data_IF_588945479137
#
_entry.id   IF_588945479137
#
_cell.length_a   1.000
_cell.length_b   1.000
_cell.length_c   1.000
_cell.angle_alpha   90.00
_cell.angle_beta   90.00
_cell.angle_gamma   90.00
#
_symmetry.space_group_name_H-M   'P 1'
#
loop_
_entity.id
_entity.type
_entity.pdbx_description
1 polymer ?
#
# COMPACT_ATOMS: atom_id res chain seq x y z
N UNK A 1 -16.04 -7.49 -16.67
CA UNK A 1 -14.75 -6.78 -15.62
C UNK A 1 -13.69 -7.99 -15.13
N UNK A 2 -14.62 -9.18 -15.21
CA UNK A 2 -14.07 -10.58 -14.78
C UNK A 2 -13.59 -11.39 -16.23
N UNK A 3 -14.22 -10.78 -17.39
CA UNK A 3 -13.91 -11.45 -18.67
C UNK A 3 -12.97 -10.50 -19.37
N UNK A 4 -11.96 -10.00 -19.21
CA UNK A 4 -11.20 -9.06 -20.36
C UNK A 4 -11.29 -8.95 -21.62
N UNK A 5 -11.99 -7.83 -21.82
CA UNK A 5 -12.32 -7.56 -23.65
C UNK A 5 -11.69 -6.69 -23.95
N UNK A 6 -10.79 -7.26 -25.41
CA UNK A 6 -10.06 -6.48 -26.04
C UNK A 6 -10.69 -6.39 -27.18
N UNK A 7 -10.41 -4.73 -27.91
CA UNK A 7 -11.19 -4.51 -29.29
C UNK A 7 -9.39 -4.21 -29.71
N UNK A 8 -9.49 -4.79 -31.14
CA UNK A 8 -8.26 -4.29 -32.09
C UNK A 8 -7.95 -2.83 -31.90
N UNK A 9 -6.84 -2.28 -31.57
CA UNK A 9 -6.45 -1.04 -31.92
C UNK A 9 -6.75 -0.05 -33.11
N UNK A 10 -7.53 0.93 -33.07
CA UNK A 10 -7.77 1.76 -34.39
C UNK A 10 -6.45 2.18 -34.35
N UNK A 11 -5.89 2.67 -35.93
CA UNK A 11 -5.19 3.77 -36.24
C UNK A 11 -5.20 5.33 -36.19
N UNK A 12 -6.44 5.33 -35.98
CA UNK A 12 -6.99 6.75 -35.98
C UNK A 12 -7.34 7.39 -34.21
N UNK A 13 -6.93 6.37 -33.30
CA UNK A 13 -7.34 6.95 -32.27
C UNK A 13 -6.24 6.29 -30.99
N UNK A 14 -5.28 7.43 -30.81
CA UNK A 14 -4.41 7.33 -29.94
C UNK A 14 -4.66 6.76 -28.71
N UNK A 15 -4.53 5.66 -28.53
CA UNK A 15 -4.54 4.58 -27.25
C UNK A 15 -4.28 5.24 -25.81
N UNK A 16 -5.08 5.12 -24.73
CA UNK A 16 -4.71 5.61 -23.31
C UNK A 16 -4.58 4.25 -22.79
N UNK A 17 -3.28 4.21 -22.10
CA UNK A 17 -3.04 3.21 -21.21
C UNK A 17 -3.33 3.96 -20.04
N UNK A 18 -3.65 2.67 -19.07
CA UNK A 18 -4.20 3.07 -17.67
C UNK A 18 -5.68 3.40 -17.11
N UNK A 19 -5.89 3.08 -15.74
CA UNK A 19 -6.84 3.54 -15.15
C UNK A 19 -7.84 4.20 -15.18
N UNK A 20 -9.20 4.45 -15.70
CA UNK A 20 -9.93 5.29 -15.90
C UNK A 20 -9.87 6.76 -14.77
N UNK A 21 -9.59 6.05 -13.26
CA UNK A 21 -9.37 7.08 -12.28
C UNK A 21 -8.02 6.97 -11.98
N UNK A 22 -6.81 7.67 -11.98
CA UNK A 22 -5.83 7.65 -11.37
C UNK A 22 -5.34 7.30 -10.02
N UNK A 23 -4.50 6.35 -10.07
CA UNK A 23 -4.07 5.85 -8.41
C UNK A 23 -2.72 6.76 -8.13
N UNK A 24 -3.97 7.26 -7.40
CA UNK A 24 -3.05 8.55 -6.41
C UNK A 24 -2.33 7.48 -4.99
N UNK A 25 -1.94 7.20 -5.19
CA UNK A 25 -1.14 6.14 -3.86
C UNK A 25 -0.13 5.19 -4.40
N UNK A 26 1.09 5.09 -3.19
CA UNK A 26 1.95 3.77 -3.23
C UNK A 26 1.90 2.73 -2.48
N UNK A 27 0.34 3.19 -2.21
CA UNK A 27 -0.11 2.14 -0.82
C UNK A 27 -0.25 0.71 -2.14
N UNK A 28 0.64 -0.35 -2.31
CA UNK A 28 -0.14 -1.79 -2.96
C UNK A 28 -1.37 -2.05 -2.49
N UNK A 29 -1.79 -2.19 -1.11
CA UNK A 29 -3.46 -2.24 -1.05
C UNK A 29 -4.12 -1.90 -1.98
N UNK A 30 -3.77 -0.77 -1.42
CA UNK A 30 -5.07 0.35 -2.58
C UNK A 30 -5.52 0.12 -3.58
N UNK A 31 -3.66 -0.05 -4.21
CA UNK A 31 -3.73 -0.39 -5.92
C UNK A 31 -4.74 -1.66 -6.41
N UNK A 32 -4.55 -2.69 -5.57
CA UNK A 32 -5.24 -3.79 -5.88
C UNK A 32 -6.80 -3.58 -5.85
N UNK A 33 -6.98 -2.72 -4.43
CA UNK A 33 -8.53 -2.82 -3.99
C UNK A 33 -9.18 -1.85 -4.72
N UNK A 34 -8.73 -0.68 -5.32
CA UNK A 34 -9.40 0.46 -5.48
C UNK A 34 -10.28 0.82 -6.45
N UNK A 35 -10.51 -0.19 -7.43
CA UNK A 35 -11.07 -1.05 -8.34
C UNK A 35 -12.85 -1.49 -8.02
N UNK A 36 -12.56 -2.57 -7.54
CA UNK A 36 -13.13 -2.93 -6.03
C UNK A 36 -14.04 -2.09 -5.36
N UNK A 37 -13.20 -1.13 -4.77
CA UNK A 37 -14.22 0.02 -3.65
C UNK A 37 -14.87 0.88 -4.62
N UNK A 38 -14.37 1.38 -5.46
CA UNK A 38 -15.14 2.33 -6.73
C UNK A 38 -16.16 1.58 -6.94
N UNK A 39 -15.74 0.44 -7.71
CA UNK A 39 -17.63 -0.72 -8.19
C UNK A 39 -18.32 -0.48 -7.01
N UNK A 40 -17.89 -0.87 -5.46
CA UNK A 40 -19.21 -1.02 -4.38
C UNK A 40 -19.65 0.51 -3.69
N UNK A 41 -18.86 1.41 -4.04
CA UNK A 41 -19.35 2.56 -3.67
C UNK A 41 -21.10 2.82 -5.24
N UNK A 42 -20.26 2.53 -6.71
CA UNK A 42 -21.55 2.67 -7.20
C UNK A 42 -22.79 1.94 -7.40
N UNK A 43 -22.62 0.82 -7.05
CA UNK A 43 -23.57 -0.13 -6.89
C UNK A 43 -24.62 0.60 -5.55
N UNK A 44 -23.95 0.80 -4.55
CA UNK A 44 -24.59 1.77 -3.25
C UNK A 44 -25.39 3.01 -3.65
N UNK A 45 -24.44 3.53 -4.61
CA UNK A 45 -25.28 4.88 -4.66
C UNK A 45 -26.28 4.67 -5.95
N UNK A 46 -26.06 4.14 -7.00
CA UNK A 46 -27.19 3.58 -8.01
C UNK A 46 -28.59 3.66 -6.81
N UNK A 47 -29.42 3.96 -7.93
CA UNK A 47 -31.34 3.95 -7.40
C UNK A 47 -31.67 2.62 -7.74
N UNK A 48 -31.07 2.50 -8.78
CA UNK A 48 -32.22 0.99 -9.96
C UNK A 48 -31.45 -0.11 -9.32
N UNK A 49 -32.05 -1.19 -9.06
CA UNK A 49 -31.59 -2.59 -7.85
C UNK A 49 -30.89 -3.34 -9.12
N UNK A 50 -31.71 -3.43 -10.57
CA UNK A 50 -30.73 -4.00 -10.98
C UNK A 50 -29.19 -3.96 -11.63
N UNK A 51 -29.02 -2.25 -11.56
CA UNK A 51 -27.89 -1.85 -11.77
C UNK A 51 -26.78 -1.80 -10.78
N UNK A 52 -27.73 -1.97 -9.21
CA UNK A 52 -26.31 -2.42 -8.18
C UNK A 52 -25.83 -4.03 -8.44
N UNK A 53 -26.70 -4.49 -9.31
CA UNK A 53 -26.15 -5.98 -9.62
C UNK A 53 -24.89 -5.97 -10.63
N UNK A 54 -25.60 -5.08 -11.93
CA UNK A 54 -24.71 -4.84 -13.08
C UNK A 54 -23.56 -4.62 -13.26
N UNK A 55 -23.31 -3.41 -11.95
CA UNK A 55 -21.81 -2.97 -11.36
C UNK A 55 -20.83 -3.99 -11.66
N UNK A 56 -20.85 -5.32 -11.09
CA UNK A 56 -19.95 -6.04 -10.56
C UNK A 56 -19.85 -7.10 -11.82
N UNK A 57 -20.86 -7.04 -13.65
CA UNK A 57 -20.30 -8.32 -13.90
C UNK A 57 -20.32 -7.81 -15.07
N UNK A 58 -21.00 -6.22 -15.44
CA UNK A 58 -20.91 -5.42 -16.75
C UNK A 58 -19.05 -4.97 -17.20
N UNK A 59 -19.33 -4.81 -18.64
CA UNK A 59 -17.56 -4.47 -19.26
C UNK A 59 -16.87 -2.95 -18.13
N UNK A 60 -15.79 -2.63 -18.20
CA UNK A 60 -15.02 -2.05 -17.25
C UNK A 60 -15.73 -0.62 -17.47
N UNK A 61 -15.77 -0.12 -18.40
CA UNK A 61 -16.82 1.16 -18.91
C UNK A 61 -17.23 1.25 -18.35
N UNK A 62 -18.42 0.51 -18.34
CA UNK A 62 -20.32 0.79 -18.17
C UNK A 62 -20.17 1.16 -16.44
N UNK A 63 -20.99 2.14 -16.34
CA UNK A 63 -21.05 2.75 -15.00
C UNK A 63 -22.89 2.84 -14.97
N UNK A 64 -23.27 3.01 -13.83
CA UNK A 64 -25.17 3.30 -13.72
C UNK A 64 -25.29 4.95 -14.23
N UNK A 65 -26.24 5.45 -15.08
CA UNK A 65 -26.21 6.37 -15.59
C UNK A 65 -26.50 7.48 -14.69
N UNK A 66 -27.33 7.20 -13.56
CA UNK A 66 -27.58 8.19 -12.62
C UNK A 66 -26.70 8.72 -11.47
N UNK A 67 -25.16 7.26 -11.58
CA UNK A 67 -23.93 7.32 -11.15
C UNK A 67 -23.71 8.50 -11.68
N UNK A 68 -23.59 8.17 -12.87
CA UNK A 68 -22.18 9.57 -14.03
C UNK A 68 -22.84 10.17 -13.63
N UNK A 69 -24.23 10.81 -14.19
CA UNK A 69 -24.86 11.99 -13.85
C UNK A 69 -24.58 12.83 -12.68
N UNK A 70 -24.41 12.03 -11.22
CA UNK A 70 -24.25 12.74 -9.88
C UNK A 70 -22.55 13.15 -10.12
N UNK A 71 -22.07 12.06 -9.95
CA UNK A 71 -20.73 11.20 -9.91
C UNK A 71 -19.95 11.35 -11.81
N UNK A 72 -19.77 12.59 -11.88
CA UNK A 72 -19.27 12.25 -13.20
C UNK A 72 -17.35 11.92 -13.05
N UNK A 73 -17.05 11.04 -14.08
CA UNK A 73 -15.54 10.46 -14.06
C UNK A 73 -14.41 11.50 -14.44
N UNK A 74 -14.00 11.90 -13.91
CA UNK A 74 -12.81 13.19 -14.37
C UNK A 74 -11.60 12.18 -15.06
N UNK A 75 -11.53 13.43 -16.41
CA UNK A 75 -10.51 12.94 -17.45
C UNK A 75 -9.25 12.73 -16.85
N UNK A 76 -8.19 11.80 -17.59
CA UNK A 76 -7.37 11.45 -16.83
C UNK A 76 -6.32 11.99 -17.73
N UNK A 77 -5.69 13.21 -16.16
CA UNK A 77 -4.52 13.80 -16.51
C UNK A 77 -3.48 13.06 -16.80
N UNK A 78 -2.93 12.73 -17.67
CA UNK A 78 -1.86 11.86 -18.46
C UNK A 78 -0.52 13.04 -18.44
N UNK A 79 -0.79 14.05 -17.71
CA UNK A 79 0.72 14.93 -17.43
C UNK A 79 1.32 15.32 -16.07
N UNK A 80 -0.06 15.03 -15.21
CA UNK A 80 0.43 15.21 -13.84
C UNK A 80 0.39 13.68 -13.43
N UNK A 81 1.43 13.19 -13.55
CA UNK A 81 1.79 12.04 -12.62
C UNK A 81 2.25 11.97 -11.19
N UNK A 82 1.24 11.55 -10.31
CA UNK A 82 1.01 11.16 -8.81
C UNK A 82 2.45 11.02 -8.46
N UNK A 83 3.24 12.26 -7.87
CA UNK A 83 4.74 12.39 -7.32
C UNK A 83 4.81 13.02 -6.15
N UNK A 84 4.58 12.41 -4.73
CA UNK A 84 4.65 13.26 -3.85
C UNK A 84 6.00 13.89 -3.46
N UNK A 85 6.55 15.00 -2.49
CA UNK A 85 7.74 15.18 -2.27
C UNK A 85 7.92 14.25 -1.05
N UNK A 86 9.21 13.83 -1.25
CA UNK A 86 9.87 12.98 -0.59
C UNK A 86 11.04 13.52 0.05
N UNK A 87 11.90 13.21 1.05
CA UNK A 87 12.78 13.50 1.76
C UNK A 87 13.62 12.79 1.31
N UNK A 88 14.91 12.58 1.16
CA UNK A 88 16.15 11.85 0.74
C UNK A 88 16.23 10.87 2.18
N UNK A 89 16.02 11.22 3.27
CA UNK A 89 16.04 10.14 4.36
C UNK A 89 15.02 9.04 4.04
N UNK A 90 13.54 9.97 3.71
CA UNK A 90 12.30 8.72 3.57
C UNK A 90 12.81 8.24 1.94
N UNK A 91 13.26 8.36 1.27
CA UNK A 91 13.91 7.45 -0.12
C UNK A 91 14.99 6.30 0.47
N UNK A 92 15.62 7.03 1.77
CA UNK A 92 16.52 6.12 1.49
C UNK A 92 16.04 4.82 2.40
N UNK A 93 15.18 5.30 3.60
CA UNK A 93 14.41 4.53 4.42
C UNK A 93 13.62 3.62 3.47
N UNK A 94 13.10 3.52 2.63
CA UNK A 94 12.28 3.18 1.97
C UNK A 94 13.07 1.92 1.26
N UNK A 95 14.07 2.57 0.65
CA UNK A 95 15.23 1.48 -0.01
C UNK A 95 15.70 0.48 0.54
N UNK A 96 15.70 0.54 1.93
CA UNK A 96 16.40 -0.48 3.20
C UNK A 96 15.15 -1.48 3.28
N UNK A 97 13.70 -0.79 3.64
CA UNK A 97 12.48 -1.64 3.80
C UNK A 97 12.32 -2.73 2.74
N UNK A 98 12.63 -2.05 1.40
CA UNK A 98 12.85 -2.80 -0.08
C UNK A 98 13.19 -4.20 -0.09
N UNK A 99 14.97 -3.86 0.55
CA UNK A 99 16.00 -4.74 0.67
C UNK A 99 15.33 -5.61 1.57
N UNK A 100 14.88 -4.99 2.93
CA UNK A 100 14.79 -5.77 4.61
C UNK A 100 13.61 -7.03 3.80
N UNK A 101 12.51 -6.50 2.99
CA UNK A 101 11.38 -7.51 2.24
C UNK A 101 11.83 -8.83 1.83
N UNK A 102 13.22 -8.08 0.90
CA UNK A 102 13.92 -9.03 -0.05
C UNK A 102 14.22 -10.32 0.98
N UNK A 103 14.76 -9.68 1.61
CA UNK A 103 15.32 -10.78 2.96
C UNK A 103 14.76 -11.77 3.46
N UNK A 104 13.96 -11.18 4.33
CA UNK A 104 12.80 -12.23 4.75
C UNK A 104 11.91 -12.86 4.05
N UNK A 105 11.74 -12.47 3.02
CA UNK A 105 11.03 -13.05 1.78
C UNK A 105 11.71 -14.43 1.30
N UNK A 106 12.97 -14.54 0.80
CA UNK A 106 13.80 -15.10 0.59
C UNK A 106 14.55 -16.32 1.88
N UNK A 107 14.76 -15.69 2.93
CA UNK A 107 14.58 -16.15 4.20
C UNK A 107 13.26 -17.73 4.31
N UNK A 108 12.37 -17.08 4.12
CA UNK A 108 11.31 -17.98 4.29
C UNK A 108 10.89 -18.95 3.35
N UNK A 109 11.45 -18.25 2.23
CA UNK A 109 11.25 -19.51 1.19
C UNK A 109 12.20 -20.55 0.97
N UNK A 110 13.19 -20.33 1.16
CA UNK A 110 14.05 -21.09 1.55
C UNK A 110 13.80 -22.52 2.69
N UNK A 111 13.10 -22.04 3.59
CA UNK A 111 12.93 -22.71 4.51
C UNK A 111 11.88 -22.85 5.25
N UNK A 112 10.98 -22.72 4.19
CA UNK A 112 9.22 -23.35 3.73
C UNK A 112 8.51 -24.41 4.42
N UNK A 113 9.59 -25.60 4.38
CA UNK A 113 9.31 -27.06 4.95
C UNK A 113 9.29 -27.00 6.49
N UNK A 114 10.20 -25.87 6.77
CA UNK A 114 10.62 -25.87 8.31
C UNK A 114 9.88 -25.04 9.54
N UNK A 115 8.78 -24.11 8.33
CA UNK A 115 7.59 -23.55 9.30
C UNK A 115 6.10 -24.22 9.22
N UNK A 116 5.49 -23.67 10.69
CA UNK A 116 4.31 -24.29 10.80
C UNK A 116 3.24 -23.51 9.90
N UNK A 117 2.30 -23.80 9.44
CA UNK A 117 1.41 -22.94 8.60
C UNK A 117 0.90 -21.46 8.96
N UNK A 118 0.65 -21.38 10.74
CA UNK A 118 0.86 -20.18 11.33
C UNK A 118 1.60 -19.25 11.41
N UNK A 119 2.85 -19.85 10.93
CA UNK A 119 4.37 -19.24 11.20
C UNK A 119 4.42 -18.57 10.14
N UNK A 120 4.13 -18.84 8.79
CA UNK A 120 4.10 -18.74 7.24
C UNK A 120 3.09 -17.53 7.30
N UNK A 121 1.88 -17.81 7.84
CA UNK A 121 0.60 -17.18 7.84
C UNK A 121 0.86 -15.87 8.60
N UNK A 122 1.81 -15.37 9.53
CA UNK A 122 2.72 -14.24 10.00
C UNK A 122 3.61 -13.98 9.02
N UNK A 123 4.54 -14.55 9.25
CA UNK A 123 5.35 -13.78 8.02
C UNK A 123 4.82 -13.19 6.62
N UNK A 124 3.84 -13.65 6.01
CA UNK A 124 2.82 -13.42 5.07
C UNK A 124 2.06 -12.11 5.46
N UNK A 125 2.12 -12.07 6.47
CA UNK A 125 1.33 -10.36 7.26
C UNK A 125 2.14 -9.53 7.50
N UNK A 126 3.44 -9.83 8.21
CA UNK A 126 4.28 -8.52 8.09
C UNK A 126 4.74 -8.67 6.63
N UNK A 127 5.11 -8.85 5.78
CA UNK A 127 5.33 -8.81 4.21
C UNK A 127 4.61 -7.87 3.58
N UNK A 128 3.07 -8.01 4.06
CA UNK A 128 1.95 -7.11 3.22
C UNK A 128 2.07 -5.78 4.27
N UNK A 129 2.43 -5.83 5.73
CA UNK A 129 1.96 -4.66 6.26
C UNK A 129 3.84 -3.84 5.93
N UNK A 130 4.75 -4.30 6.10
CA UNK A 130 5.82 -3.43 6.15
C UNK A 130 5.70 -3.09 4.85
N UNK A 131 5.64 -3.15 3.35
CA UNK A 131 5.83 -1.87 2.10
C UNK A 131 4.04 -1.11 2.24
N UNK A 132 2.75 -1.47 2.95
CA UNK A 132 1.77 -0.78 3.35
C UNK A 132 2.38 0.47 4.08
N UNK A 133 2.93 0.48 5.07
CA UNK A 133 3.14 1.14 5.92
C UNK A 133 4.46 2.17 5.20
N UNK A 134 5.67 1.49 4.55
CA UNK A 134 6.39 2.75 4.06
C UNK A 134 5.46 3.27 3.20
N UNK A 135 5.06 2.94 2.52
CA UNK A 135 4.10 3.70 1.43
C UNK A 135 3.49 4.76 1.67
N UNK A 136 2.67 4.53 3.16
CA UNK A 136 2.11 5.81 3.92
C UNK A 136 3.39 6.74 4.44
N UNK A 137 4.24 6.69 4.29
CA UNK A 137 5.61 7.18 4.76
C UNK A 137 5.92 8.09 3.77
N UNK A 138 5.87 7.31 2.38
CA UNK A 138 6.15 8.04 1.29
C UNK A 138 5.13 9.54 0.22
N UNK A 139 4.15 8.96 1.24
CA UNK A 139 2.71 9.75 0.65
C UNK A 139 2.58 11.03 1.62
N UNK A 140 3.80 11.27 2.82
CA UNK A 140 3.86 11.83 3.67
C UNK A 140 2.58 12.18 4.69
N UNK A 141 1.86 10.82 4.71
CA UNK A 141 0.69 10.75 5.73
C UNK A 141 0.71 11.28 6.78
N UNK A 142 -0.07 11.85 7.83
CA UNK A 142 0.17 12.15 9.09
C UNK A 142 0.24 10.87 9.88
N UNK A 143 -0.80 9.49 9.65
CA UNK A 143 -0.72 8.71 10.53
C UNK A 143 0.54 7.68 10.12
N UNK A 144 1.65 7.76 9.30
CA UNK A 144 3.12 6.94 8.95
C UNK A 144 3.68 6.76 10.37
N UNK A 145 3.91 7.44 10.94
CA UNK A 145 4.67 7.93 11.71
C UNK A 145 4.06 6.35 13.14
N UNK A 146 2.91 6.50 13.72
CA UNK A 146 1.90 5.51 14.45
C UNK A 146 2.29 4.36 13.84
N UNK A 147 1.67 4.35 12.61
CA UNK A 147 2.01 3.18 11.52
C UNK A 147 3.02 2.39 11.96
N UNK A 148 3.99 2.69 11.52
CA UNK A 148 5.78 2.13 12.02
C UNK A 148 6.00 1.94 13.36
N UNK A 149 5.41 2.65 14.24
CA UNK A 149 5.31 2.41 16.34
C UNK A 149 4.37 1.13 15.91
N UNK A 150 2.98 1.15 16.04
CA UNK A 150 2.48 -0.58 16.08
C UNK A 150 2.98 -0.89 15.40
N UNK A 151 3.44 -1.42 14.05
CA UNK A 151 4.34 -2.33 13.58
C UNK A 151 5.42 -2.92 14.25
N UNK A 152 6.06 -1.97 14.67
CA UNK A 152 7.26 -2.57 15.46
C UNK A 152 7.15 -2.92 16.66
N UNK A 153 5.78 -2.45 17.49
CA UNK A 153 5.15 -2.93 18.86
C UNK A 153 4.81 -4.58 17.99
N UNK A 154 3.93 -4.70 17.32
CA UNK A 154 3.36 -6.14 17.03
C UNK A 154 4.73 -6.79 16.51
N UNK A 155 5.68 -6.68 15.71
CA UNK A 155 6.64 -7.57 15.60
C UNK A 155 7.76 -7.85 17.01
N UNK A 156 7.71 -7.17 17.89
CA UNK A 156 8.16 -7.24 18.94
C UNK A 156 7.64 -8.04 19.71
N UNK A 157 6.44 -7.91 20.14
CA UNK A 157 5.13 -8.78 20.57
C UNK A 157 5.19 -10.10 19.97
N UNK A 158 4.77 -10.04 18.66
CA UNK A 158 5.10 -11.72 17.86
C UNK A 158 6.09 -12.77 18.06
N UNK A 159 7.49 -11.71 18.26
CA UNK A 159 8.88 -12.34 18.74
C UNK A 159 8.95 -12.82 20.34
N UNK A 160 8.82 -12.56 21.04
CA UNK A 160 8.32 -12.60 22.43
C UNK A 160 7.51 -13.23 22.85
N UNK A 161 6.75 -13.72 22.04
CA UNK A 161 5.20 -14.57 22.65
C UNK A 161 5.69 -16.30 21.88
N UNK A 162 7.37 -16.33 21.48
CA UNK A 162 6.97 -17.40 20.80
C UNK A 162 7.02 -18.08 19.45
N UNK A 163 5.68 -17.57 19.37
CA UNK A 163 4.97 -17.81 17.92
C UNK A 163 5.95 -18.32 16.93
N UNK A 164 7.13 -17.33 16.99
CA UNK A 164 8.36 -18.04 15.94
C UNK A 164 9.31 -18.12 16.67
N UNK A 165 10.33 -18.81 16.05
CA UNK A 165 11.56 -19.29 16.59
C UNK A 165 12.71 -18.20 16.26
N UNK A 166 13.54 -17.33 17.58
CA UNK A 166 14.22 -16.17 17.31
C UNK A 166 15.41 -16.57 16.63
N UNK A 167 15.81 -18.20 16.66
CA UNK A 167 16.72 -18.81 15.41
C UNK A 167 16.60 -18.50 13.92
N UNK A 168 15.30 -18.50 13.44
CA UNK A 168 14.83 -18.15 12.11
C UNK A 168 15.61 -17.41 11.80
N UNK A 169 16.25 -17.27 9.99
CA UNK A 169 16.85 -16.20 9.79
C UNK A 169 15.62 -15.16 9.42
N UNK A 170 14.19 -15.50 9.00
CA UNK A 170 13.22 -14.72 8.59
C UNK A 170 12.85 -13.62 9.66
N UNK A 171 13.67 -14.47 10.99
CA UNK A 171 13.02 -13.76 12.41
C UNK A 171 14.08 -12.74 12.57
N UNK A 172 15.21 -12.78 12.29
CA UNK A 172 16.81 -12.01 12.81
C UNK A 172 16.50 -11.18 11.61
N UNK A 173 16.16 -11.35 10.38
CA UNK A 173 15.85 -9.87 9.24
C UNK A 173 14.43 -9.12 10.06
N UNK A 174 13.64 -10.06 10.16
CA UNK A 174 12.46 -8.78 10.48
C UNK A 174 12.95 -8.35 12.11
N UNK A 175 13.80 -8.57 13.31
CA UNK A 175 14.22 -7.88 14.34
C UNK A 175 14.96 -6.83 13.70
N UNK A 176 16.24 -7.04 13.12
CA UNK A 176 16.96 -5.92 12.45
C UNK A 176 15.90 -5.21 11.55
N UNK A 177 14.78 -5.60 10.94
CA UNK A 177 13.69 -4.44 10.28
C UNK A 177 13.25 -3.39 11.29
N UNK A 178 12.90 -4.10 12.32
CA UNK A 178 12.14 -3.54 13.24
C UNK A 178 13.00 -2.48 14.20
N UNK A 179 14.41 -3.20 14.57
CA UNK A 179 15.68 -1.97 14.89
C UNK A 179 15.77 -0.69 14.11
N UNK A 180 15.78 -1.21 12.96
CA UNK A 180 15.80 0.21 11.81
C UNK A 180 14.46 0.94 11.73
N UNK A 181 13.55 0.57 11.78
CA UNK A 181 12.49 1.30 12.01
C UNK A 181 12.28 2.03 13.65
N UNK A 182 12.93 1.95 14.06
CA UNK A 182 13.13 2.43 15.62
C UNK A 182 13.41 3.52 15.40
N UNK A 183 15.13 3.31 15.14
CA UNK A 183 15.76 4.51 14.88
C UNK A 183 15.86 5.65 14.01
N UNK A 184 14.94 4.90 13.05
CA UNK A 184 14.40 5.71 11.98
C UNK A 184 13.01 7.04 12.34
N UNK A 185 12.28 5.91 13.56
CA UNK A 185 11.36 7.13 14.08
C UNK A 185 11.75 7.86 15.56
N UNK A 186 12.56 7.52 15.94
CA UNK A 186 13.43 8.37 16.95
C UNK A 186 14.45 9.88 15.44
N UNK A 187 15.15 8.93 14.58
CA UNK A 187 15.56 10.25 14.18
C UNK A 187 14.63 11.62 13.84
N UNK A 188 12.95 11.01 13.28
CA UNK A 188 11.88 11.73 12.81
C UNK A 188 11.53 12.57 14.16
N UNK A 189 11.57 12.39 15.03
CA UNK A 189 10.97 12.61 15.96
C UNK A 189 11.87 13.94 16.57
N UNK A 190 13.10 13.47 16.85
CA UNK A 190 14.32 14.60 16.82
C UNK A 190 14.70 15.65 16.09
N UNK A 191 13.91 15.40 14.60
CA UNK A 191 13.63 16.39 13.39
C UNK A 191 12.58 17.54 13.93
N UNK A 192 11.99 17.16 13.59
CA UNK A 192 10.55 17.40 14.33
C UNK A 192 10.67 18.25 15.27
N UNK A 193 11.15 18.17 16.88
CA UNK A 193 11.57 18.59 18.07
C UNK A 193 12.76 20.15 17.54
N UNK A 194 13.75 19.78 16.81
CA UNK A 194 14.59 20.83 16.20
C UNK A 194 13.66 22.47 15.32
N UNK A 195 12.65 21.06 14.21
CA UNK A 195 12.09 22.36 13.52
C UNK A 195 11.04 23.41 14.87
N UNK A 196 10.56 22.26 15.82
CA UNK A 196 9.37 23.55 16.71
C UNK A 196 10.35 24.46 17.12
N UNK A 197 11.22 23.87 17.82
CA UNK A 197 12.50 25.06 18.44
C UNK A 197 12.83 26.35 17.48
N UNK A 198 13.30 25.74 16.28
CA UNK A 198 14.00 26.76 15.38
C UNK A 198 12.65 27.93 15.33
N UNK A 199 11.20 27.27 14.88
CA UNK A 199 10.26 28.18 15.08
C UNK A 199 9.81 28.75 16.17
N UNK A 200 9.97 28.89 17.05
CA UNK A 200 9.78 29.40 18.70
C UNK A 200 10.86 30.34 18.99
N UNK A 201 12.02 30.33 18.00
CA UNK A 201 13.02 31.09 18.53
C UNK A 201 12.91 32.17 17.22
N UNK A 202 12.26 32.39 16.39
CA UNK A 202 12.13 33.50 15.78
C UNK A 202 10.21 34.36 15.33
#
# INVERSE_FOLDING_TARGET
RIFGTYIEEKDDVKPVYGTVKALNSWNPIWANFQVFYNMFLDSMRTKKLSDKFKVWYAPTYWRPSDVEAKYPSKPVDLKNKYNPFMSTSTKVFAAIQMLAMILISNSLFLNINSFSYEQVAIFGAILVVIPTVTALLMQNSPYSLLCIGVLNIAILAICLSGLVSLQALATQFTLLTSLINILFFIYQITLAGKYEEFKLSN
#
